data_IF_099409620374
#
_entry.id   IF_099409620374
#
_cell.length_a   1.000
_cell.length_b   1.000
_cell.length_c   1.000
_cell.angle_alpha   90.00
_cell.angle_beta   90.00
_cell.angle_gamma   90.00
#
_symmetry.space_group_name_H-M   'P 1'
#
loop_
_entity.id
_entity.type
_entity.pdbx_description
1 polymer ?
#
# COMPACT_ATOMS: atom_id res chain seq x y z
N UNK A 1 -5.35 10.41 27.61
CA UNK A 1 -3.73 10.90 27.19
C UNK A 1 -3.61 10.49 25.92
N UNK A 2 -2.74 11.24 25.01
CA UNK A 2 -2.75 11.47 23.40
C UNK A 2 -1.31 10.53 23.21
N UNK A 3 -0.76 9.51 22.51
CA UNK A 3 0.49 9.39 22.75
C UNK A 3 1.05 10.23 21.48
N UNK A 4 0.54 10.72 20.60
CA UNK A 4 0.49 11.75 19.15
C UNK A 4 -0.27 12.35 19.06
N UNK A 5 -0.23 13.85 18.13
CA UNK A 5 -1.39 14.60 17.66
C UNK A 5 -0.77 15.07 16.57
N UNK A 6 -0.67 14.21 14.88
CA UNK A 6 -0.28 14.18 14.16
C UNK A 6 -0.89 15.90 13.26
N UNK A 7 -0.61 17.13 12.92
CA UNK A 7 -0.47 18.35 12.23
C UNK A 7 -1.93 18.07 11.54
N UNK A 8 -1.89 17.51 10.66
CA UNK A 8 -2.73 17.26 9.40
C UNK A 8 -4.01 16.03 9.40
N UNK A 9 -4.09 15.63 11.01
CA UNK A 9 -5.10 15.06 11.03
C UNK A 9 -4.70 13.41 10.47
N UNK A 10 -5.31 12.50 10.66
CA UNK A 10 -5.33 10.90 10.07
C UNK A 10 -6.74 10.10 9.49
N UNK A 11 -6.28 9.73 7.88
CA UNK A 11 -7.79 9.76 7.29
C UNK A 11 -8.13 8.39 7.49
N UNK A 12 -6.49 7.91 7.48
CA UNK A 12 -6.76 5.96 7.13
C UNK A 12 -5.62 5.88 8.24
N UNK A 13 -5.78 4.57 9.01
CA UNK A 13 -4.36 3.59 9.57
C UNK A 13 -4.53 2.60 8.92
N UNK A 14 -3.07 2.08 8.63
CA UNK A 14 -2.79 1.31 7.37
C UNK A 14 -2.38 -0.01 7.98
N UNK A 15 -1.77 -0.14 8.74
CA UNK A 15 -0.81 -0.80 10.01
C UNK A 15 0.12 -0.96 10.58
N UNK A 16 1.14 -1.60 11.24
CA UNK A 16 2.46 -1.31 11.73
C UNK A 16 3.35 -1.84 11.34
N UNK A 17 4.24 -1.59 11.52
CA UNK A 17 5.67 -2.41 10.93
C UNK A 17 6.93 -1.69 11.29
N UNK A 18 7.87 -2.56 11.02
CA UNK A 18 9.37 -1.54 11.01
C UNK A 18 9.72 -1.22 9.51
N UNK A 19 9.30 0.03 9.90
CA UNK A 19 8.94 0.75 8.05
C UNK A 19 10.33 1.67 7.88
N UNK A 20 11.07 1.94 8.90
CA UNK A 20 12.47 2.44 8.63
C UNK A 20 13.65 1.61 8.98
N UNK A 21 13.44 0.41 9.34
CA UNK A 21 14.46 -0.75 9.45
C UNK A 21 15.10 -0.48 10.92
N UNK A 22 15.24 0.13 11.41
CA UNK A 22 15.36 0.26 13.14
C UNK A 22 15.58 -1.16 13.77
N UNK A 23 14.25 -1.76 13.73
CA UNK A 23 13.89 -2.88 14.59
C UNK A 23 12.52 -2.71 15.37
N UNK A 24 12.12 -1.32 15.56
CA UNK A 24 10.98 -1.36 16.45
C UNK A 24 9.94 -1.14 15.65
N UNK A 25 8.62 -0.73 15.88
CA UNK A 25 7.81 -1.24 14.60
C UNK A 25 6.65 0.57 14.84
N UNK A 26 6.60 1.22 13.85
CA UNK A 26 5.74 2.26 13.53
C UNK A 26 4.35 2.30 12.93
N UNK A 27 3.66 3.08 14.04
CA UNK A 27 2.15 2.82 13.29
C UNK A 27 2.25 3.92 11.97
N UNK A 28 1.47 3.06 10.61
CA UNK A 28 1.46 3.75 9.33
C UNK A 28 0.34 4.63 9.13
N UNK A 29 0.10 5.32 8.30
CA UNK A 29 -1.19 6.33 8.56
C UNK A 29 -1.45 7.11 7.05
N UNK A 30 -2.48 7.59 6.39
CA UNK A 30 -2.73 8.57 5.53
C UNK A 30 -3.01 9.80 6.06
N UNK A 31 -2.54 10.79 5.78
CA UNK A 31 -3.21 11.99 6.60
C UNK A 31 -4.58 13.05 5.80
N UNK A 32 -4.89 13.93 5.59
CA UNK A 32 -5.64 14.81 5.41
C UNK A 32 -5.56 15.00 4.04
N UNK A 33 -4.05 14.91 3.61
CA UNK A 33 -3.60 15.46 2.26
C UNK A 33 -3.42 14.19 1.29
N UNK A 34 -3.66 13.06 1.99
CA UNK A 34 -3.10 11.54 1.47
C UNK A 34 -1.29 11.52 1.15
N UNK A 35 -1.08 12.14 2.40
CA UNK A 35 0.42 12.12 2.62
C UNK A 35 0.73 10.60 3.48
N UNK A 36 1.50 10.13 3.05
CA UNK A 36 1.81 8.98 3.89
C UNK A 36 2.79 8.50 4.71
N UNK A 37 2.78 8.20 6.01
CA UNK A 37 3.33 8.77 7.21
C UNK A 37 3.12 7.71 8.00
N UNK A 38 4.37 7.53 9.20
CA UNK A 38 4.46 6.60 10.15
C UNK A 38 4.62 7.38 11.27
N UNK A 39 4.07 7.13 12.42
CA UNK A 39 4.75 7.19 13.77
C UNK A 39 6.02 6.31 14.37
N UNK A 40 6.14 7.05 14.97
CA UNK A 40 7.44 6.28 15.76
C UNK A 40 7.45 6.32 17.14
N UNK A 41 7.88 4.74 17.15
CA UNK A 41 7.27 4.98 19.14
C UNK A 41 7.63 6.17 20.05
N UNK A 42 8.20 6.77 19.84
CA UNK A 42 8.93 8.19 20.68
C UNK A 42 7.87 9.09 20.49
N UNK A 43 6.58 8.86 19.69
CA UNK A 43 5.70 10.24 19.18
C UNK A 43 6.16 10.86 18.07
N UNK A 44 7.10 10.64 17.59
CA UNK A 44 7.74 11.63 16.22
C UNK A 44 6.97 11.29 15.03
N UNK A 45 6.15 11.94 14.63
CA UNK A 45 5.73 11.74 13.44
C UNK A 45 6.53 11.84 11.80
N UNK A 46 6.97 10.94 10.98
CA UNK A 46 7.39 10.88 9.91
C UNK A 46 6.81 11.24 8.36
N UNK A 47 7.27 11.67 7.59
CA UNK A 47 6.95 11.53 6.10
C UNK A 47 7.20 10.55 5.37
N UNK A 48 6.97 9.45 5.01
CA UNK A 48 7.71 8.53 3.88
C UNK A 48 8.31 9.42 2.39
N UNK A 49 9.71 9.14 2.33
CA UNK A 49 9.83 9.74 0.95
C UNK A 49 9.06 9.43 -0.53
N UNK A 50 8.15 10.63 -0.95
CA UNK A 50 7.49 10.74 -1.73
C UNK A 50 6.32 9.91 -1.84
N UNK A 51 5.77 10.06 0.00
CA UNK A 51 4.51 9.62 -0.05
C UNK A 51 3.18 10.32 -0.05
N UNK A 52 3.17 11.48 -1.26
CA UNK A 52 1.73 11.91 -1.49
C UNK A 52 1.26 10.93 -2.80
N UNK A 53 -0.12 10.28 -2.45
CA UNK A 53 -1.26 9.13 -3.06
C UNK A 53 -2.38 10.38 -3.65
N UNK A 54 -2.26 11.50 -3.52
CA UNK A 54 -3.00 12.57 -4.49
C UNK A 54 -4.36 12.83 -3.60
N UNK A 55 -5.07 13.96 -3.62
CA UNK A 55 -6.04 14.06 -2.41
C UNK A 55 -7.89 13.84 -3.60
N UNK A 56 -7.70 13.62 -5.01
CA UNK A 56 -9.03 13.56 -5.81
C UNK A 56 -9.75 12.54 -5.65
N UNK A 57 -9.60 11.49 -5.24
CA UNK A 57 -10.91 10.47 -5.36
C UNK A 57 -10.35 9.09 -3.99
N UNK A 58 -11.56 9.30 -3.21
CA UNK A 58 -11.20 8.11 -1.95
C UNK A 58 -9.81 8.37 -1.46
N UNK A 59 -9.47 7.48 -0.55
CA UNK A 59 -8.29 6.88 0.38
C UNK A 59 -7.53 5.63 -0.13
N UNK A 60 -6.22 5.65 -1.24
CA UNK A 60 -5.94 4.40 -1.65
C UNK A 60 -4.83 3.70 -0.70
N UNK A 61 -4.82 4.09 0.67
CA UNK A 61 -3.96 3.56 1.41
C UNK A 61 -4.27 1.95 2.30
N UNK A 62 -3.64 1.10 1.63
CA UNK A 62 -3.54 -0.17 1.72
C UNK A 62 -2.43 -1.00 2.75
N UNK A 63 -2.26 -2.07 2.62
CA UNK A 63 -1.53 -2.85 3.80
C UNK A 63 0.07 -2.43 3.95
N UNK A 64 0.84 -2.83 5.00
CA UNK A 64 2.25 -2.41 5.71
C UNK A 64 2.66 -4.08 5.67
N UNK A 65 3.30 -4.03 4.80
CA UNK A 65 4.29 -5.50 5.09
C UNK A 65 5.43 -5.40 4.37
N UNK A 66 6.31 -6.26 5.14
CA UNK A 66 8.00 -7.16 4.26
C UNK A 66 7.50 -7.83 3.19
N UNK A 67 7.75 -6.91 1.81
CA UNK A 67 7.48 -7.45 0.54
C UNK A 67 8.05 -8.49 -0.08
N UNK A 68 9.37 -7.98 0.11
CA UNK A 68 10.37 -8.27 -0.55
C UNK A 68 11.66 -9.60 0.82
N UNK A 69 10.97 -9.39 1.81
CA UNK A 69 11.49 -10.77 2.68
C UNK A 69 12.92 -9.71 3.56
N UNK A 70 13.37 -8.79 2.84
CA UNK A 70 14.68 -8.28 3.59
C UNK A 70 14.80 -7.53 5.10
N UNK A 71 13.62 -7.72 5.43
CA UNK A 71 13.06 -7.42 7.12
C UNK A 71 12.62 -6.13 7.20
N UNK A 72 12.48 -4.95 6.49
CA UNK A 72 11.77 -3.66 6.80
C UNK A 72 10.58 -3.54 5.72
N UNK A 73 9.06 -3.43 6.28
CA UNK A 73 8.13 -3.01 5.77
C UNK A 73 7.64 -1.91 5.21
N UNK A 74 6.91 -2.26 3.73
CA UNK A 74 7.02 -1.47 3.14
C UNK A 74 5.37 -0.76 2.86
N UNK A 75 4.73 0.11 2.69
CA UNK A 75 3.68 0.60 2.13
C UNK A 75 2.48 0.19 1.08
N UNK A 76 2.17 0.02 0.88
CA UNK A 76 1.28 -0.27 -0.30
C UNK A 76 -0.50 0.47 -0.60
N UNK A 77 -0.08 1.30 -1.66
CA UNK A 77 -1.10 2.34 -2.07
C UNK A 77 -1.27 2.19 -3.12
N UNK A 78 -3.05 2.88 -3.65
CA UNK A 78 -3.10 3.27 -4.82
C UNK A 78 -2.78 5.18 -4.73
N UNK A 79 -2.46 5.33 -5.79
CA UNK A 79 -2.20 6.67 -5.98
C UNK A 79 -2.97 7.51 -6.88
N UNK A 80 -2.81 9.10 -6.60
CA UNK A 80 -3.69 9.85 -7.51
C UNK A 80 -4.25 9.76 -8.84
N UNK A 81 -3.10 8.87 -9.42
CA UNK A 81 -3.03 8.57 -11.33
C UNK A 81 -3.61 7.28 -11.35
N UNK A 82 -4.10 6.72 -10.28
CA UNK A 82 -4.51 5.50 -10.14
C UNK A 82 -3.12 3.97 -10.66
N UNK A 83 -2.22 4.36 -9.91
CA UNK A 83 -1.27 3.76 -9.95
C UNK A 83 -0.85 2.93 -8.58
N UNK A 84 -0.32 1.80 -8.76
CA UNK A 84 0.26 1.25 -7.50
C UNK A 84 1.25 1.36 -7.07
N UNK A 85 1.07 1.95 -5.70
CA UNK A 85 2.65 2.56 -4.78
C UNK A 85 3.02 1.60 -4.03
N UNK A 86 4.31 1.45 -4.19
CA UNK A 86 4.80 0.89 -3.08
C UNK A 86 5.86 1.60 -2.48
N UNK A 87 5.53 1.95 -1.10
CA UNK A 87 6.38 3.15 -0.22
C UNK A 87 7.30 2.94 0.81
N UNK A 88 8.00 2.92 0.64
CA UNK A 88 9.42 2.45 1.39
C UNK A 88 9.98 3.64 2.24
N UNK A 89 10.10 3.43 3.15
CA UNK A 89 10.81 4.56 4.38
C UNK A 89 12.28 4.57 4.06
N UNK A 90 12.35 6.14 4.29
CA UNK A 90 13.84 6.58 4.15
C UNK A 90 14.81 5.83 5.71
N UNK A 91 15.49 5.13 5.74
CA UNK A 91 16.16 4.55 6.60
C UNK A 91 17.69 4.73 7.21
N UNK A 92 18.14 4.73 8.06
CA UNK A 92 19.74 5.11 8.56
C UNK A 92 20.25 4.68 7.74
N UNK A 93 20.52 3.23 7.19
CA UNK A 93 21.54 2.54 6.32
C UNK A 93 21.30 2.74 4.84
N UNK A 94 20.20 3.92 3.89
CA UNK A 94 19.94 3.90 2.99
C UNK A 94 18.45 3.15 2.54
N UNK A 95 17.48 3.84 3.17
CA UNK A 95 16.02 3.50 2.92
C UNK A 95 15.68 2.99 1.51
N UNK A 96 14.40 2.34 1.79
CA UNK A 96 13.69 1.57 0.25
C UNK A 96 13.40 2.82 -0.16
N UNK A 97 13.77 2.65 -1.36
CA UNK A 97 12.84 4.07 -2.34
C UNK A 97 11.50 3.49 -2.38
N UNK A 98 10.48 4.93 -3.56
CA UNK A 98 9.39 4.42 -3.92
C UNK A 98 9.15 3.58 -4.85
N UNK A 99 8.52 2.66 -4.96
CA UNK A 99 8.20 1.86 -6.47
C UNK A 99 6.64 2.30 -6.88
N UNK A 100 6.92 2.60 -8.26
CA UNK A 100 5.28 2.79 -8.94
C UNK A 100 4.86 2.36 -10.19
N UNK A 101 3.71 1.32 -9.95
CA UNK A 101 3.50 0.51 -10.88
C UNK A 101 2.23 1.19 -12.04
N UNK A 102 2.95 1.37 -13.08
CA UNK A 102 1.97 2.29 -13.78
C UNK A 102 0.79 1.30 -14.79
N UNK A 103 1.31 -0.38 -14.54
CA UNK A 103 0.51 -0.76 -15.99
C UNK A 103 -0.73 -1.26 -14.61
N UNK A 104 -1.14 -1.11 -13.53
CA UNK A 104 -2.20 -1.72 -12.94
C UNK A 104 -3.92 -1.26 -13.17
N UNK A 105 -3.73 0.14 -13.21
CA UNK A 105 -4.90 0.95 -13.50
C UNK A 105 -5.95 0.67 -12.64
N UNK A 106 -6.05 1.27 -11.38
CA UNK A 106 -6.01 0.52 -9.96
C UNK A 106 -7.48 1.50 -9.48
N UNK A 107 -8.23 1.14 -9.25
CA UNK A 107 -9.45 1.76 -8.46
C UNK A 107 -9.03 2.47 -6.85
N UNK A 108 -9.50 3.52 -6.94
CA UNK A 108 -8.35 4.11 -5.71
C UNK A 108 -9.07 3.44 -4.35
N UNK A 109 -8.82 2.65 -3.99
CA UNK A 109 -9.38 2.09 -2.93
C UNK A 109 -8.53 1.43 -2.13
N UNK A 110 -8.53 0.81 -0.94
CA UNK A 110 -7.38 -0.07 0.17
C UNK A 110 -6.63 -1.20 -0.83
N UNK A 111 -5.64 -1.40 -1.54
CA UNK A 111 -4.84 -2.91 -1.74
C UNK A 111 -4.93 -3.57 -0.39
N UNK A 112 -4.61 -4.93 -0.90
CA UNK A 112 -3.99 -5.83 0.34
C UNK A 112 -3.08 -6.72 -0.55
N UNK A 113 -2.17 -7.22 0.10
CA UNK A 113 -0.80 -8.26 0.15
C UNK A 113 -1.81 -9.46 0.44
N UNK A 114 -1.64 -10.40 -0.58
CA UNK A 114 -1.79 -12.02 -0.21
C UNK A 114 -0.64 -12.60 -1.06
N UNK A 115 -0.85 -14.09 -0.33
CA UNK A 115 -0.17 -15.69 -1.04
C UNK A 115 -1.05 -15.68 -2.19
N UNK A 116 -0.69 -15.58 -3.76
CA UNK A 116 -1.55 -16.23 -4.69
C UNK A 116 -1.10 -17.33 -5.25
N UNK A 117 -0.01 -17.36 -5.98
CA UNK A 117 0.58 -18.45 -6.19
C UNK A 117 1.90 -18.73 -5.93
N UNK A 118 2.90 -18.60 -4.08
CA UNK A 118 3.42 -18.97 -4.15
C UNK A 118 4.45 -18.15 -3.32
N UNK A 119 4.30 -16.33 -3.62
CA UNK A 119 4.89 -15.59 -3.26
C UNK A 119 3.76 -14.25 -2.62
N UNK A 120 4.14 -12.98 -2.07
CA UNK A 120 3.23 -12.28 -1.97
C UNK A 120 3.03 -11.39 -2.97
N UNK A 121 1.57 -11.10 -3.48
CA UNK A 121 1.26 -10.49 -4.20
C UNK A 121 0.46 -8.91 -4.04
N UNK A 122 0.65 -7.90 -4.82
CA UNK A 122 -0.70 -6.98 -4.51
C UNK A 122 -2.03 -7.05 -4.87
N UNK A 123 -2.84 -7.23 -4.53
CA UNK A 123 -4.06 -7.36 -4.73
C UNK A 123 -5.02 -6.22 -4.31
N UNK A 124 -5.48 -6.22 -5.85
CA UNK A 124 -5.68 -4.59 -5.77
C UNK A 124 -7.60 -4.52 -6.74
N UNK A 125 -8.01 -3.95 -6.89
CA UNK A 125 -9.50 -3.72 -8.18
C UNK A 125 -9.22 -2.96 -9.21
N UNK A 126 -9.55 -3.06 -10.12
CA UNK A 126 -8.98 -2.74 -11.48
C UNK A 126 -10.12 -1.95 -11.86
N UNK A 127 -9.60 -0.39 -12.09
CA UNK A 127 -10.94 0.84 -12.17
C UNK A 127 -11.43 0.79 -13.42
N UNK A 128 -11.51 -0.11 -14.83
CA UNK A 128 -11.72 -0.25 -15.89
C UNK A 128 -12.54 -1.27 -16.13
N UNK A 129 -12.12 -2.48 -15.53
CA UNK A 129 -13.26 -3.54 -16.02
C UNK A 129 -13.95 -3.84 -14.68
N UNK A 130 -13.21 -3.44 -13.26
CA UNK A 130 -14.05 -3.89 -11.92
C UNK A 130 -13.74 -5.32 -11.81
N UNK A 131 -12.67 -5.95 -12.75
CA UNK A 131 -12.06 -7.25 -11.74
C UNK A 131 -10.94 -6.78 -10.58
N UNK A 132 -11.23 -7.89 -10.07
CA UNK A 132 -9.87 -7.92 -8.61
C UNK A 132 -8.98 -8.60 -9.44
N UNK A 133 -7.66 -7.70 -9.67
CA UNK A 133 -6.41 -8.18 -10.36
C UNK A 133 -5.28 -8.51 -9.07
N UNK A 134 -4.04 -8.88 -9.73
CA UNK A 134 -2.60 -8.27 -8.75
C UNK A 134 -1.52 -8.58 -9.52
N UNK A 135 -0.81 -7.72 -8.55
CA UNK A 135 0.75 -7.50 -9.18
C UNK A 135 1.39 -8.83 -8.95
N UNK A 136 1.88 -9.29 -9.65
CA UNK A 136 2.70 -10.93 -9.14
C UNK A 136 4.60 -10.18 -9.44
N UNK A 137 5.29 -10.73 -8.97
CA UNK A 137 6.69 -10.48 -8.94
C UNK A 137 7.05 -9.02 -8.73
N UNK A 138 6.62 -8.78 -7.00
CA UNK A 138 6.51 -7.13 -6.82
C UNK A 138 7.81 -6.95 -6.63
N UNK A 139 9.17 -7.45 -6.12
CA UNK A 139 10.48 -7.15 -6.12
C UNK A 139 11.06 -7.07 -7.41
N UNK A 140 10.69 -8.16 -8.43
CA UNK A 140 10.90 -8.33 -9.90
C UNK A 140 9.95 -7.20 -11.03
N UNK A 141 9.41 -8.06 -11.93
CA UNK A 141 9.24 -7.58 -13.33
C UNK A 141 7.95 -6.47 -12.88
N UNK A 142 7.36 -7.16 -11.60
CA UNK A 142 5.70 -6.42 -11.46
C UNK A 142 4.68 -6.87 -12.59
N UNK A 143 4.19 -8.33 -13.14
CA UNK A 143 3.87 -8.49 -13.93
C UNK A 143 2.12 -8.26 -13.34
N UNK A 144 1.30 -7.95 -14.03
CA UNK A 144 0.08 -7.52 -14.10
C UNK A 144 -1.29 -8.72 -14.22
N UNK A 145 -1.92 -9.32 -13.47
CA UNK A 145 -2.54 -10.92 -13.55
C UNK A 145 -4.31 -10.06 -13.31
N UNK A 146 -4.79 -11.57 -13.12
CA UNK A 146 -6.42 -11.38 -12.29
C UNK A 146 -6.30 -12.82 -11.98
N UNK A 147 -6.80 -12.41 -10.38
CA UNK A 147 -7.42 -13.59 -9.67
C UNK A 147 -8.52 -14.00 -10.01
N UNK A 148 -8.25 -15.29 -9.98
CA UNK A 148 -8.92 -16.46 -10.81
C UNK A 148 -9.84 -17.47 -9.32
N UNK A 149 -10.90 -18.17 -9.47
CA UNK A 149 -11.59 -19.12 -8.58
C UNK A 149 -11.25 -20.56 -9.14
N UNK A 150 -11.49 -21.37 -7.96
CA UNK A 150 -11.22 -22.65 -7.78
C UNK A 150 -11.36 -23.38 -9.68
N UNK A 151 -12.77 -22.56 -10.47
CA UNK A 151 -12.71 -23.15 -11.78
C UNK A 151 -12.27 -22.15 -12.65
N UNK A 152 -10.71 -21.53 -12.12
CA UNK A 152 -10.19 -20.86 -13.15
C UNK A 152 -11.47 -19.31 -13.70
N UNK A 153 -12.28 -19.46 -13.35
CA UNK A 153 -12.86 -17.59 -13.88
C UNK A 153 -12.34 -16.88 -13.30
N UNK A 154 -12.80 -15.70 -13.86
CA UNK A 154 -12.29 -14.13 -13.23
C UNK A 154 -12.88 -13.77 -11.77
N UNK A 155 -12.56 -13.41 -10.58
CA UNK A 155 -13.13 -12.71 -9.65
C UNK A 155 -13.41 -11.48 -9.88
N UNK A 156 -14.40 -11.28 -10.00
CA UNK A 156 -15.33 -9.69 -10.32
C UNK A 156 -14.93 -9.11 -8.92
N UNK A 157 -15.38 -7.74 -8.73
CA UNK A 157 -15.41 -6.98 -8.15
C UNK A 157 -15.70 -5.06 -8.20
N UNK A 158 -16.03 -4.47 -6.88
CA UNK A 158 -16.44 -3.41 -7.20
C UNK A 158 -16.45 -2.51 -5.58
N UNK A 159 -15.79 -1.02 -6.08
CA UNK A 159 -15.53 -0.28 -4.93
C UNK A 159 -16.55 0.22 -3.81
N UNK A 160 -18.08 -0.29 -4.90
CA UNK A 160 -19.00 -0.13 -3.69
C UNK A 160 -19.74 -1.40 -2.71
N UNK A 161 -19.07 -1.87 -3.13
CA UNK A 161 -20.08 -3.66 -2.67
C UNK A 161 -18.63 -4.65 -2.15
N UNK A 162 -17.45 -4.55 -2.65
CA UNK A 162 -16.14 -5.45 -2.84
C UNK A 162 -16.47 -6.69 -3.99
N UNK A 163 -16.03 -8.01 -3.34
CA UNK A 163 -16.11 -8.95 -4.80
C UNK A 163 -17.76 -9.39 -4.57
N UNK A 164 -17.72 -9.99 -5.95
CA UNK A 164 -19.25 -9.88 -6.42
C UNK A 164 -19.04 -10.83 -7.39
#
# INVERSE_FOLDING_TARGET
MAVATPGNGVQAVSGIGDVDGDGDDELVFADASQTLRYLEPDGTTVTFQDGQTGSNVGIGAGAVTDLDGDGVASLVAVDGNNDVKIAGASSADGGEGSTVITAADAEKSPPTVADVDGDDEIVYLGRANGEVNYVDDVSGNNDVAYLQDDGGDRIDGSAGTGLV
#
